data_IF_095105710739
#
_entry.id   IF_095105710739
#
_cell.length_a   1.000
_cell.length_b   1.000
_cell.length_c   1.000
_cell.angle_alpha   90.00
_cell.angle_beta   90.00
_cell.angle_gamma   90.00
#
_symmetry.space_group_name_H-M   'P 1'
#
loop_
_entity.id
_entity.type
_entity.pdbx_description
1 polymer ?
#
# COMPACT_ATOMS: atom_id res chain seq x y z
N UNK A 1 -4.88 -1.43 22.02
CA UNK A 1 -3.67 -0.65 21.50
C UNK A 1 -2.89 -1.27 20.41
N UNK A 2 -2.45 -1.99 20.56
CA UNK A 2 -1.25 -3.19 19.52
C UNK A 2 -2.75 -3.05 18.07
N UNK A 3 -3.52 -3.76 17.88
CA UNK A 3 -4.47 -3.58 16.69
C UNK A 3 -4.66 -2.30 16.09
N UNK A 4 -4.63 -1.18 16.95
CA UNK A 4 -5.12 0.65 16.45
C UNK A 4 -3.95 0.72 15.82
N UNK A 5 -2.94 0.96 16.41
CA UNK A 5 -1.42 1.14 15.55
C UNK A 5 -0.89 0.38 14.49
N UNK A 6 -1.66 -0.92 14.55
CA UNK A 6 -1.17 -1.73 12.81
C UNK A 6 -1.77 -1.56 11.91
N UNK A 7 -3.29 -1.07 12.03
CA UNK A 7 -4.29 -0.50 11.51
C UNK A 7 -4.16 0.64 10.53
N UNK A 8 -3.73 1.52 11.66
CA UNK A 8 -2.87 2.99 11.50
C UNK A 8 -1.60 2.67 10.52
N UNK A 9 -0.81 2.46 10.97
CA UNK A 9 0.19 2.20 9.55
C UNK A 9 -0.41 1.46 8.23
N UNK A 10 -1.13 -0.08 8.21
CA UNK A 10 -1.79 0.37 7.38
C UNK A 10 -2.43 1.10 6.04
N UNK A 11 -3.10 1.83 7.26
CA UNK A 11 -3.64 3.07 6.32
C UNK A 11 -2.94 4.30 5.80
N UNK A 12 -1.90 4.33 6.55
CA UNK A 12 -0.32 5.18 5.86
C UNK A 12 0.18 4.40 4.89
N UNK A 13 0.39 3.37 4.91
CA UNK A 13 0.91 2.16 3.42
C UNK A 13 -0.31 2.60 2.50
N UNK A 14 -1.11 2.61 2.65
CA UNK A 14 -2.52 2.66 1.48
C UNK A 14 -2.39 3.77 0.86
N UNK A 15 -1.79 5.28 2.01
CA UNK A 15 -2.04 6.53 1.57
C UNK A 15 -0.47 6.63 0.60
N UNK A 16 0.36 6.23 0.90
CA UNK A 16 1.43 5.76 0.04
C UNK A 16 1.67 5.37 -1.10
N UNK A 17 0.32 3.95 -1.44
CA UNK A 17 0.35 3.55 -2.63
C UNK A 17 -0.56 4.04 -3.58
N UNK A 18 -1.25 5.35 -2.95
CA UNK A 18 -1.82 6.24 -3.65
C UNK A 18 -0.95 7.56 -4.51
N UNK A 19 0.38 7.75 -3.65
CA UNK A 19 1.24 8.12 -4.30
C UNK A 19 2.17 7.85 -5.29
N UNK A 20 2.21 6.65 -5.73
CA UNK A 20 3.13 5.85 -6.31
C UNK A 20 2.25 5.51 -7.45
N UNK A 21 0.69 5.12 -7.21
CA UNK A 21 -0.48 5.17 -8.64
C UNK A 21 -0.05 6.73 -9.26
N UNK A 22 -0.47 7.66 -8.40
CA UNK A 22 -0.26 9.22 -9.14
C UNK A 22 1.38 9.36 -9.48
N UNK A 23 2.05 8.98 -9.06
CA UNK A 23 3.49 8.85 -9.33
C UNK A 23 3.70 8.14 -11.05
N UNK A 24 3.27 7.08 -11.30
CA UNK A 24 3.19 6.85 -12.47
C UNK A 24 2.34 6.79 -13.74
N UNK A 25 0.90 8.17 -13.56
CA UNK A 25 0.50 8.65 -14.37
C UNK A 25 1.85 9.98 -14.98
N UNK A 26 2.97 10.20 -14.65
CA UNK A 26 3.70 11.33 -14.74
C UNK A 26 4.68 10.25 -16.04
N UNK A 27 4.52 11.38 -16.80
CA UNK A 27 4.87 10.81 -18.38
C UNK A 27 6.70 10.72 -18.43
N UNK A 28 6.96 11.31 -17.64
CA UNK A 28 8.95 11.55 -17.59
C UNK A 28 9.35 10.67 -16.48
N UNK A 29 9.01 9.83 -15.84
CA UNK A 29 9.87 8.64 -15.09
C UNK A 29 10.82 8.16 -15.56
N UNK A 30 10.99 8.03 -16.65
CA UNK A 30 11.97 7.33 -17.37
C UNK A 30 12.06 6.01 -16.63
N UNK A 31 13.42 5.58 -16.18
CA UNK A 31 13.88 4.63 -15.32
C UNK A 31 13.15 4.04 -14.11
N UNK A 32 12.75 5.22 -13.53
CA UNK A 32 12.03 5.00 -12.18
C UNK A 32 10.78 4.58 -12.19
N UNK A 33 9.92 4.36 -13.66
CA UNK A 33 9.14 4.05 -13.65
C UNK A 33 8.55 2.38 -13.41
N UNK A 34 9.82 1.73 -13.51
CA UNK A 34 10.08 0.47 -13.48
C UNK A 34 10.00 -0.11 -11.76
N UNK A 35 11.09 0.78 -10.94
CA UNK A 35 11.08 0.97 -9.84
C UNK A 35 9.42 1.16 -8.80
N UNK A 36 8.95 2.41 -9.39
CA UNK A 36 7.41 2.20 -8.93
C UNK A 36 6.41 1.19 -9.05
N UNK A 37 6.46 0.83 -10.55
CA UNK A 37 5.65 -0.53 -10.71
C UNK A 37 5.76 -1.69 -9.52
N UNK A 38 7.57 -1.64 -9.45
CA UNK A 38 7.74 -2.99 -8.27
C UNK A 38 7.77 -2.59 -6.93
N UNK A 39 7.58 -1.52 -6.55
CA UNK A 39 7.30 -1.13 -5.03
C UNK A 39 5.52 -1.21 -5.00
N UNK A 40 4.84 -0.44 -5.79
CA UNK A 40 3.28 -0.71 -6.01
C UNK A 40 3.22 -2.20 -5.65
N UNK A 41 3.51 -3.17 -6.56
CA UNK A 41 3.39 -4.73 -6.57
C UNK A 41 3.77 -5.32 -5.23
N UNK A 42 4.79 -5.02 -4.95
CA UNK A 42 5.31 -5.03 -3.21
C UNK A 42 3.91 -4.52 -2.00
N UNK A 43 3.86 -3.55 -2.49
CA UNK A 43 2.61 -3.56 -1.69
C UNK A 43 1.34 -3.59 -1.51
N UNK A 44 1.10 -3.80 -2.71
CA UNK A 44 -0.07 -4.81 -3.02
C UNK A 44 -0.10 -6.60 -2.33
N UNK A 45 1.12 -6.94 -2.68
CA UNK A 45 1.43 -8.56 -2.03
C UNK A 45 1.44 -8.01 -0.39
N UNK A 46 1.86 -7.09 -0.04
CA UNK A 46 1.74 -6.93 1.47
C UNK A 46 0.22 -6.53 2.26
N UNK A 47 -0.62 -5.94 1.47
CA UNK A 47 -1.47 -5.56 1.86
C UNK A 47 -2.50 -6.88 1.59
N UNK A 48 -2.67 -7.53 0.55
CA UNK A 48 -3.25 -8.99 0.40
C UNK A 48 -2.42 -9.55 1.72
N UNK A 49 -1.55 -9.82 1.96
CA UNK A 49 -1.10 -10.37 2.99
C UNK A 49 -1.43 -10.06 4.36
N UNK A 50 -1.38 -8.95 4.40
CA UNK A 50 -2.35 -8.53 5.87
C UNK A 50 -3.70 -8.61 5.88
N UNK A 51 -4.80 -8.42 5.13
CA UNK A 51 -6.02 -8.77 5.21
C UNK A 51 -6.64 -10.31 5.18
N UNK A 52 -5.21 -11.28 4.51
CA UNK A 52 -5.63 -12.90 5.19
C UNK A 52 -5.20 -13.44 6.37
N UNK A 53 -4.19 -12.39 6.66
CA UNK A 53 -3.83 -12.74 8.28
C UNK A 53 -4.73 -12.09 9.00
N UNK A 54 -5.08 -10.89 9.19
CA UNK A 54 -5.67 -9.92 9.94
C UNK A 54 -7.62 -9.78 9.43
N UNK A 55 -8.30 -10.80 9.18
CA UNK A 55 -9.33 -10.49 8.12
C UNK A 55 -10.57 -9.32 9.40
N UNK A 56 -10.77 -10.06 10.96
CA UNK A 56 -11.20 -9.17 11.98
C UNK A 56 -10.72 -7.23 11.86
N UNK A 57 -9.23 -6.81 11.32
CA UNK A 57 -8.94 -5.48 11.51
C UNK A 57 -9.69 -4.53 10.13
N UNK A 58 -9.94 -5.49 8.71
CA UNK A 58 -10.85 -4.91 8.03
C UNK A 58 -12.47 -4.74 8.25
N UNK A 59 -13.27 -5.19 9.37
CA UNK A 59 -14.14 -4.72 9.69
C UNK A 59 -14.22 -4.08 11.17
N UNK A 60 -13.96 -2.52 11.29
CA UNK A 60 -14.82 -2.06 12.39
C UNK A 60 -15.60 -0.91 11.33
N UNK A 61 -17.09 -1.08 11.03
CA UNK A 61 -18.04 -0.22 10.17
C UNK A 61 -18.08 1.25 11.25
#
# INVERSE_FOLDING_TARGET
MEASALREKVAQLESKREVLVQLLEQSDLGTLRVDVNQALEELDELLEAFDRTFPDQRSSN
#
